data_IF_898363116802
#
_entry.id   IF_898363116802
#
_cell.length_a   1.000
_cell.length_b   1.000
_cell.length_c   1.000
_cell.angle_alpha   90.00
_cell.angle_beta   90.00
_cell.angle_gamma   90.00
#
_symmetry.space_group_name_H-M   'P 1'
#
loop_
_entity.id
_entity.type
_entity.pdbx_description
1 polymer ?
#
# COMPACT_ATOMS: atom_id res chain seq x y z
N UNK A 1 -22.34 -11.08 7.14
CA UNK A 1 -20.42 -11.25 7.67
C UNK A 1 -19.33 -12.03 6.38
N UNK A 2 -18.54 -11.83 6.24
CA UNK A 2 -17.70 -12.44 5.08
C UNK A 2 -16.53 -13.33 6.24
N UNK A 3 -16.98 -14.52 5.79
CA UNK A 3 -16.08 -15.71 6.52
C UNK A 3 -14.77 -15.37 6.24
N UNK A 4 -13.81 -15.42 7.38
CA UNK A 4 -12.57 -14.54 7.03
C UNK A 4 -11.27 -15.97 6.77
N UNK A 5 -12.00 -17.04 6.59
CA UNK A 5 -11.19 -18.54 6.30
C UNK A 5 -11.42 -18.69 4.52
N UNK A 6 -12.12 -17.47 4.22
CA UNK A 6 -12.29 -16.87 2.98
C UNK A 6 -11.24 -16.66 1.94
N UNK A 7 -10.59 -15.51 2.87
CA UNK A 7 -9.51 -14.35 2.36
C UNK A 7 -8.52 -15.00 3.08
N UNK A 8 -8.36 -15.28 4.51
CA UNK A 8 -6.99 -15.75 4.76
C UNK A 8 -7.10 -17.53 4.76
N UNK A 9 -6.50 -18.03 3.71
CA UNK A 9 -5.77 -19.14 3.77
C UNK A 9 -4.82 -19.84 4.62
N UNK A 10 -5.13 -20.63 5.40
CA UNK A 10 -4.68 -21.01 6.85
C UNK A 10 -3.11 -21.85 6.24
N UNK A 11 -1.71 -21.27 6.37
CA UNK A 11 -0.51 -21.68 6.15
C UNK A 11 0.07 -21.26 4.66
N UNK A 12 -0.74 -19.80 4.24
CA UNK A 12 -0.18 -19.29 3.31
C UNK A 12 0.59 -18.08 3.63
N UNK A 13 1.68 -17.81 2.86
CA UNK A 13 2.20 -16.50 2.68
C UNK A 13 1.64 -15.11 2.29
N UNK A 14 1.59 -14.03 3.28
CA UNK A 14 1.00 -12.87 2.48
C UNK A 14 1.95 -11.76 2.47
N UNK A 15 1.75 -11.13 1.72
CA UNK A 15 2.38 -9.56 1.59
C UNK A 15 1.43 -8.54 2.65
N UNK A 16 1.87 -7.59 2.95
CA UNK A 16 1.23 -6.53 3.55
C UNK A 16 2.52 -5.21 4.13
N UNK A 17 1.70 -4.00 4.70
CA UNK A 17 2.15 -2.85 5.13
C UNK A 17 2.17 -2.91 6.36
N UNK A 18 2.93 -2.33 7.52
CA UNK A 18 2.32 -1.98 8.97
C UNK A 18 2.92 -0.40 8.79
N UNK A 19 2.12 -0.04 9.39
CA UNK A 19 1.90 1.49 9.64
C UNK A 19 2.67 1.69 11.33
N UNK A 20 4.04 1.95 11.03
CA UNK A 20 4.68 2.48 12.62
C UNK A 20 5.70 4.05 12.34
N UNK A 21 5.56 4.36 13.33
CA UNK A 21 5.96 6.00 13.55
C UNK A 21 5.56 6.76 12.56
N UNK A 22 4.51 6.98 11.97
CA UNK A 22 4.49 7.90 10.75
C UNK A 22 4.50 7.52 9.80
N UNK A 23 5.13 6.13 9.09
CA UNK A 23 5.52 5.38 7.96
C UNK A 23 5.20 4.61 7.61
N UNK A 24 5.18 3.68 6.70
CA UNK A 24 4.58 2.70 5.75
C UNK A 24 5.89 1.66 5.72
N UNK A 25 6.12 0.55 6.45
CA UNK A 25 7.26 -0.67 6.43
C UNK A 25 6.79 -1.61 5.33
N UNK A 26 7.12 -2.73 4.40
CA UNK A 26 6.58 -3.71 4.05
C UNK A 26 7.28 -4.83 5.43
N UNK A 27 6.19 -6.05 4.70
CA UNK A 27 6.41 -6.82 5.68
C UNK A 27 5.73 -8.25 4.61
N UNK A 28 6.34 -9.46 5.30
CA UNK A 28 5.67 -10.69 4.69
C UNK A 28 5.29 -11.67 5.91
N UNK A 29 4.68 -12.30 5.74
CA UNK A 29 4.10 -13.19 7.42
C UNK A 29 3.09 -14.57 6.28
N UNK A 30 3.31 -15.73 7.35
CA UNK A 30 2.17 -16.39 7.36
C UNK A 30 1.16 -16.51 8.12
N UNK A 31 -0.13 -17.18 7.50
CA UNK A 31 -0.88 -16.56 8.35
C UNK A 31 -1.99 -18.07 8.71
N UNK A 32 -1.75 -18.12 10.15
CA UNK A 32 -2.91 -19.36 10.33
C UNK A 32 -4.23 -18.78 10.70
N UNK A 33 -5.16 -19.42 10.78
CA UNK A 33 -6.40 -19.13 10.93
C UNK A 33 -6.47 -19.96 12.41
N UNK A 34 -6.92 -19.05 13.37
CA UNK A 34 -7.40 -19.71 14.88
C UNK A 34 -9.11 -19.83 14.76
N UNK A 35 -9.57 -19.00 14.41
CA UNK A 35 -10.88 -18.48 13.92
C UNK A 35 -11.91 -17.74 13.29
N UNK A 36 -13.08 -17.51 13.33
CA UNK A 36 -13.67 -16.94 12.30
C UNK A 36 -12.91 -15.30 12.46
N UNK A 37 -12.15 -15.09 13.48
CA UNK A 37 -12.24 -13.39 13.77
C UNK A 37 -10.60 -13.76 14.25
N UNK A 38 -10.00 -14.20 14.31
CA UNK A 38 -8.79 -14.54 14.46
C UNK A 38 -7.48 -15.04 13.48
N UNK A 39 -6.44 -14.70 13.49
CA UNK A 39 -5.30 -15.71 12.69
C UNK A 39 -4.17 -14.92 13.72
N UNK A 40 -3.40 -16.09 13.48
CA UNK A 40 -1.74 -16.30 13.79
C UNK A 40 -0.74 -15.84 12.94
N UNK A 41 0.31 -15.27 13.29
CA UNK A 41 0.69 -14.45 12.65
C UNK A 41 2.35 -15.03 12.86
N UNK A 42 2.80 -15.91 11.80
CA UNK A 42 4.16 -16.58 12.23
C UNK A 42 5.11 -16.15 10.56
N UNK A 43 6.67 -16.51 10.99
CA UNK A 43 7.69 -16.32 9.88
C UNK A 43 7.49 -14.64 9.33
N UNK A 44 7.52 -13.64 10.24
CA UNK A 44 7.77 -12.13 9.75
C UNK A 44 8.96 -11.76 9.52
N UNK A 45 8.74 -11.10 8.57
CA UNK A 45 10.30 -10.20 7.34
C UNK A 45 9.42 -9.23 7.23
N UNK A 46 10.80 -8.24 7.51
CA UNK A 46 11.97 -8.36 8.06
C UNK A 46 11.59 -8.87 9.22
N UNK A 47 12.54 -9.71 10.02
CA UNK A 47 12.53 -10.15 11.45
C UNK A 47 12.62 -8.80 12.62
N UNK A 48 13.59 -8.13 12.05
CA UNK A 48 13.58 -6.87 13.07
C UNK A 48 12.56 -5.68 12.88
N UNK A 49 11.27 -6.63 12.17
CA UNK A 49 10.03 -5.59 12.78
C UNK A 49 9.50 -6.37 13.48
N UNK A 50 9.59 -7.71 14.10
CA UNK A 50 8.83 -8.34 15.25
C UNK A 50 8.65 -7.58 16.32
N UNK A 51 10.09 -7.26 16.70
CA UNK A 51 10.29 -6.31 17.77
C UNK A 51 9.07 -4.92 17.60
N UNK A 52 8.95 -4.33 16.57
CA UNK A 52 8.25 -3.18 16.60
C UNK A 52 6.69 -3.28 16.54
N UNK A 53 6.15 -4.56 16.44
CA UNK A 53 4.74 -4.63 16.86
C UNK A 53 4.41 -4.65 18.39
N UNK A 54 3.61 -3.41 18.52
CA UNK A 54 2.58 -3.72 19.67
C UNK A 54 0.95 -3.86 19.51
N UNK A 55 0.43 -4.44 20.66
CA UNK A 55 -1.07 -4.43 20.51
C UNK A 55 -1.79 -3.25 19.69
N UNK A 56 -2.66 -3.45 18.87
CA UNK A 56 -2.90 -2.39 18.23
C UNK A 56 -2.40 -1.94 17.40
N UNK A 57 -1.46 -2.42 16.84
CA UNK A 57 -0.62 -1.76 15.88
C UNK A 57 -1.48 -2.60 14.50
N UNK A 58 -1.51 -1.71 13.12
CA UNK A 58 -2.56 -1.81 12.33
C UNK A 58 -1.55 -2.43 11.25
N UNK A 59 -2.13 -3.74 10.53
CA UNK A 59 -1.28 -4.88 9.15
C UNK A 59 -2.20 -4.65 8.11
N UNK A 60 -1.97 -3.59 6.91
CA UNK A 60 -2.25 -3.80 5.97
C UNK A 60 -2.44 -4.63 4.95
N UNK A 61 -2.75 -5.96 4.60
CA UNK A 61 -2.58 -6.88 4.11
C UNK A 61 -3.07 -7.29 2.31
N UNK A 62 -2.40 -7.45 1.50
CA UNK A 62 -2.68 -7.74 0.05
C UNK A 62 -3.44 -9.03 -0.05
N UNK A 63 -4.88 -8.36 -0.66
CA UNK A 63 -5.31 -9.77 -0.78
C UNK A 63 -5.92 -9.76 -2.37
N UNK A 64 -5.02 -10.39 -3.40
CA UNK A 64 -5.21 -9.99 -4.57
C UNK A 64 -6.64 -10.76 -5.19
N UNK A 65 -7.01 -12.32 -4.59
CA UNK A 65 -8.12 -12.66 -4.81
C UNK A 65 -9.22 -11.56 -3.74
N UNK A 66 -10.36 -11.01 -5.42
CA UNK A 66 -11.35 -10.62 -5.06
C UNK A 66 -11.59 -8.89 -5.47
N UNK A 67 -10.75 -8.83 -6.22
CA UNK A 67 -10.93 -7.45 -6.34
C UNK A 67 -10.62 -6.61 -5.60
N UNK A 68 -10.54 -7.23 -4.13
CA UNK A 68 -10.14 -6.49 -2.58
C UNK A 68 -8.64 -6.66 -1.99
N UNK A 69 -8.22 -5.04 -2.57
CA UNK A 69 -6.69 -5.13 -2.62
C UNK A 69 -6.07 -5.36 -1.54
N UNK A 70 -7.13 -5.06 -0.33
CA UNK A 70 -6.24 -4.64 1.17
C UNK A 70 -7.55 -5.19 2.28
N UNK A 71 -6.80 -6.15 3.40
CA UNK A 71 -7.67 -6.65 4.43
C UNK A 71 -6.44 -5.78 5.46
N UNK A 72 -7.24 -5.54 6.88
CA UNK A 72 -6.92 -4.97 7.50
C UNK A 72 -6.60 -6.25 9.18
N UNK A 73 -5.55 -6.51 9.32
CA UNK A 73 -5.13 -7.09 11.10
C UNK A 73 -4.89 -6.11 11.76
N UNK A 74 -5.65 -6.35 13.06
CA UNK A 74 -4.81 -5.62 14.14
C UNK A 74 -4.31 -6.33 15.00
N UNK A 75 -3.13 -6.49 15.54
CA UNK A 75 -2.69 -7.10 16.22
C UNK A 75 -2.83 -6.75 17.53
N UNK A 76 -3.74 -8.30 18.23
CA UNK A 76 -4.11 -8.28 19.95
C UNK A 76 -2.96 -8.82 20.85
N UNK A 77 -2.20 -9.09 20.49
CA UNK A 77 -1.23 -10.20 20.91
C UNK A 77 0.21 -10.62 20.45
N UNK A 78 1.50 -10.45 21.01
CA UNK A 78 2.65 -10.63 20.51
C UNK A 78 3.14 -11.64 22.13
N UNK A 79 3.87 -12.95 21.41
CA UNK A 79 4.02 -14.02 22.38
C UNK A 79 6.15 -13.69 21.42
N UNK A 80 6.67 -13.26 22.47
CA UNK A 80 8.22 -13.11 22.22
C UNK A 80 8.61 -14.34 21.85
N UNK A 81 8.34 -15.31 23.24
CA UNK A 81 9.51 -16.20 22.74
C UNK A 81 8.69 -17.58 21.81
N UNK A 82 7.96 -17.38 21.10
CA UNK A 82 7.24 -18.32 20.20
C UNK A 82 7.49 -17.49 18.82
N UNK A 83 8.02 -16.07 18.85
CA UNK A 83 7.88 -15.63 17.97
C UNK A 83 6.90 -15.69 16.64
N UNK A 84 5.48 -14.92 17.68
CA UNK A 84 4.12 -15.07 17.21
C UNK A 84 3.52 -13.72 17.38
N UNK A 85 2.76 -13.43 16.54
CA UNK A 85 1.74 -12.13 16.60
C UNK A 85 0.14 -13.16 16.67
N UNK A 86 -1.37 -12.60 17.49
CA UNK A 86 -1.97 -12.50 17.08
C UNK A 86 -2.50 -11.33 16.58
N UNK A 87 -3.80 -11.67 15.99
CA UNK A 87 -4.57 -10.40 15.38
C UNK A 87 -6.08 -10.53 14.64
N UNK A 88 -6.38 -9.75 15.08
CA UNK A 88 -7.99 -9.64 14.66
C UNK A 88 -7.89 -9.59 13.89
N UNK A 89 -9.23 -9.96 12.74
CA UNK A 89 -9.94 -10.02 11.41
C UNK A 89 -10.99 -8.56 12.05
N UNK A 90 -10.54 -7.64 11.72
CA UNK A 90 -11.96 -6.29 11.26
C UNK A 90 -11.41 -6.21 10.17
N UNK A 91 -12.71 -6.52 9.02
CA UNK A 91 -12.96 -6.61 7.86
C UNK A 91 -13.50 -4.86 7.71
N UNK A 92 -12.78 -4.36 6.41
CA UNK A 92 -13.41 -3.79 5.79
C UNK A 92 -12.54 -2.06 6.23
N UNK A 93 -11.88 -1.58 5.91
CA UNK A 93 -12.02 0.39 5.18
C UNK A 93 -12.10 -0.39 3.76
N UNK A 94 -13.56 0.34 3.38
CA UNK A 94 -13.96 1.03 1.80
C UNK A 94 -13.09 2.46 2.19
N UNK A 95 -12.63 2.64 3.20
CA UNK A 95 -11.94 4.01 2.66
C UNK A 95 -10.48 3.96 2.52
N UNK A 96 -10.02 3.72 1.06
CA UNK A 96 -9.25 4.10 0.06
C UNK A 96 -7.80 5.05 0.88
N UNK A 97 -8.46 5.84 2.02
CA UNK A 97 -7.54 6.98 2.46
C UNK A 97 -6.59 6.29 3.55
N UNK A 98 -7.37 5.60 4.21
CA UNK A 98 -6.64 4.41 5.67
C UNK A 98 -5.85 3.62 4.92
N UNK A 99 -5.43 3.40 3.27
CA UNK A 99 -4.65 2.75 3.13
C UNK A 99 -3.27 3.16 3.36
N UNK A 100 -2.27 2.53 3.67
CA UNK A 100 -0.25 2.62 3.70
C UNK A 100 -0.29 3.69 2.56
N UNK A 101 0.17 5.23 2.92
CA UNK A 101 0.99 5.59 1.14
C UNK A 101 2.75 5.08 1.57
N UNK A 102 3.22 4.54 0.55
CA UNK A 102 4.63 4.30 0.37
C UNK A 102 5.37 5.15 -0.44
N UNK A 103 6.45 5.43 0.43
CA UNK A 103 7.62 6.11 -0.01
C UNK A 103 8.15 5.15 -1.49
N UNK A 104 8.64 6.12 -2.11
CA UNK A 104 8.45 5.13 -3.70
C UNK A 104 10.20 6.13 -4.55
N UNK A 105 10.67 7.25 -4.01
CA UNK A 105 11.77 8.30 -4.52
C UNK A 105 12.72 7.38 -3.87
N UNK A 106 13.92 7.01 -4.84
CA UNK A 106 14.92 6.92 -4.15
C UNK A 106 14.88 5.40 -4.33
N UNK A 107 13.78 4.28 -4.02
CA UNK A 107 13.52 3.20 -4.05
C UNK A 107 13.31 2.06 -5.63
N UNK A 108 12.39 3.19 -5.94
CA UNK A 108 12.02 2.72 -7.98
C UNK A 108 11.90 3.86 -8.27
N UNK A 109 12.18 3.78 -9.78
CA UNK A 109 12.39 4.43 -10.54
C UNK A 109 10.48 4.97 -11.03
N UNK A 110 9.51 5.33 -10.88
CA UNK A 110 8.45 5.74 -11.16
C UNK A 110 8.28 7.17 -11.54
N UNK A 111 7.45 7.22 -13.03
CA UNK A 111 7.67 8.84 -13.50
C UNK A 111 5.95 9.00 -13.68
N UNK A 112 5.36 10.16 -13.76
CA UNK A 112 3.95 10.26 -13.67
C UNK A 112 4.21 11.41 -15.14
N UNK A 113 3.08 11.34 -15.64
CA UNK A 113 2.70 12.52 -16.64
C UNK A 113 1.61 12.57 -16.58
N UNK A 114 1.14 13.82 -16.20
CA UNK A 114 -0.64 14.57 -15.74
C UNK A 114 -0.80 15.44 -16.40
N UNK A 115 -2.02 15.41 -17.12
CA UNK A 115 -2.80 16.05 -18.23
C UNK A 115 -4.03 16.75 -17.42
N UNK A 116 -3.62 18.11 -17.72
CA UNK A 116 -5.10 18.19 -16.85
C UNK A 116 -5.83 19.72 -18.09
N UNK A 117 -6.93 19.26 -18.91
CA UNK A 117 -7.23 20.13 -19.90
C UNK A 117 -6.01 20.74 -20.90
N UNK A 118 -5.87 21.84 -20.80
CA UNK A 118 -4.50 22.27 -21.61
C UNK A 118 -3.00 21.72 -20.58
N UNK A 119 -3.37 21.99 -19.60
CA UNK A 119 -1.80 22.08 -18.80
C UNK A 119 -1.14 20.35 -18.85
N UNK A 120 0.36 20.03 -18.94
CA UNK A 120 0.75 18.82 -19.32
C UNK A 120 1.91 19.09 -18.28
N UNK A 121 2.22 18.23 -17.28
CA UNK A 121 3.35 18.52 -16.42
C UNK A 121 3.72 16.81 -15.99
N UNK A 122 5.22 17.11 -16.20
CA UNK A 122 6.07 15.34 -16.23
C UNK A 122 6.43 15.19 -14.97
N UNK A 123 6.82 14.13 -13.96
CA UNK A 123 7.46 14.71 -12.91
C UNK A 123 7.95 12.88 -12.40
N UNK A 124 8.82 13.00 -11.18
CA UNK A 124 9.04 11.48 -10.68
C UNK A 124 8.14 11.30 -9.69
N UNK A 125 7.47 10.42 -9.24
CA UNK A 125 6.61 9.83 -8.28
C UNK A 125 7.38 9.79 -6.90
N UNK A 126 6.78 10.72 -6.02
CA UNK A 126 7.86 10.25 -4.52
C UNK A 126 7.18 9.28 -3.24
N UNK A 127 5.86 9.29 -3.83
CA UNK A 127 4.91 8.27 -2.91
C UNK A 127 3.73 8.42 -3.45
N UNK A 128 3.00 6.50 -3.12
CA UNK A 128 2.06 6.89 -3.42
C UNK A 128 1.26 5.54 -2.82
N UNK A 129 -0.29 5.61 -2.69
CA UNK A 129 -1.00 5.22 -1.94
C UNK A 129 -2.47 4.83 -2.73
N UNK A 130 -3.48 3.76 -2.67
CA UNK A 130 -4.11 3.63 -3.26
C UNK A 130 -4.95 4.53 -3.62
N UNK A 131 -5.72 5.61 -3.07
CA UNK A 131 -6.00 6.40 -3.22
C UNK A 131 -5.35 8.42 -3.51
N UNK A 132 -4.29 8.26 -3.46
CA UNK A 132 -3.62 9.25 -3.70
C UNK A 132 -2.08 9.03 -4.31
N UNK A 133 -1.32 9.91 -4.81
CA UNK A 133 0.14 9.65 -5.15
C UNK A 133 0.74 11.82 -5.14
N UNK A 134 2.33 11.89 -4.61
CA UNK A 134 2.76 12.50 -4.54
C UNK A 134 4.04 12.40 -6.18
N UNK A 135 3.86 13.59 -6.59
CA UNK A 135 4.60 13.89 -7.88
C UNK A 135 5.68 15.44 -7.41
N UNK A 136 6.60 14.92 -7.73
CA UNK A 136 7.95 16.18 -7.66
C UNK A 136 7.84 16.37 -9.29
N UNK A 137 7.84 17.63 -9.17
CA UNK A 137 7.50 18.80 -10.88
C UNK A 137 7.85 20.17 -10.39
N UNK A 138 8.27 21.03 -11.13
CA UNK A 138 8.75 21.94 -11.63
C UNK A 138 7.73 23.22 -11.83
N UNK A 139 6.32 22.53 -11.81
CA UNK A 139 5.29 23.41 -12.64
C UNK A 139 4.27 23.64 -11.31
N UNK A 140 3.60 24.40 -11.38
CA UNK A 140 2.01 24.77 -10.17
C UNK A 140 0.93 24.12 -11.38
N UNK A 141 0.37 23.55 -11.10
CA UNK A 141 -1.21 23.12 -11.64
C UNK A 141 -2.13 23.63 -11.13
N UNK A 142 -3.39 24.07 -11.11
CA UNK A 142 -4.74 24.46 -10.36
C UNK A 142 -5.11 23.33 -10.08
N UNK A 143 -6.20 23.15 -8.80
CA UNK A 143 -7.12 22.37 -8.21
C UNK A 143 -7.88 21.56 -9.84
N UNK A 144 -8.21 20.72 -10.58
CA UNK A 144 -8.73 19.96 -11.13
C UNK A 144 -8.62 18.48 -11.57
N UNK A 145 -10.09 18.05 -12.32
CA UNK A 145 -9.36 16.68 -12.49
C UNK A 145 -8.75 16.88 -14.06
N UNK A 146 -8.00 15.60 -13.82
CA UNK A 146 -6.63 14.97 -14.80
C UNK A 146 -6.65 13.80 -15.07
N UNK A 147 -5.92 13.53 -16.77
CA UNK A 147 -5.42 11.87 -16.75
C UNK A 147 -4.25 11.99 -16.12
N UNK A 148 -3.56 10.98 -15.49
CA UNK A 148 -2.26 10.73 -15.44
C UNK A 148 -2.21 9.56 -15.86
N UNK A 149 -0.95 9.63 -16.46
CA UNK A 149 -0.10 8.30 -17.01
C UNK A 149 1.06 7.72 -15.97
N UNK A 150 1.12 6.44 -15.84
CA UNK A 150 2.14 6.19 -13.87
C UNK A 150 2.77 5.15 -15.22
N UNK A 151 4.24 5.41 -15.07
CA UNK A 151 5.47 4.77 -16.12
C UNK A 151 6.28 3.80 -15.41
N UNK A 152 6.31 2.91 -15.29
CA UNK A 152 6.91 1.76 -14.31
C UNK A 152 7.41 0.68 -15.15
N UNK A 153 8.91 0.60 -15.18
CA UNK A 153 9.48 -0.68 -16.04
C UNK A 153 9.02 -0.96 -16.90
N UNK A 154 9.23 0.15 -17.89
CA UNK A 154 7.94 0.27 -19.48
C UNK A 154 6.28 -0.26 -19.64
N UNK A 155 6.35 -0.28 -18.47
CA UNK A 155 4.45 -0.44 -18.47
C UNK A 155 3.55 0.87 -17.87
N UNK A 156 2.80 1.12 -18.93
CA UNK A 156 2.00 2.18 -18.61
C UNK A 156 0.76 2.01 -17.93
N UNK A 157 -0.17 2.94 -16.95
CA UNK A 157 -0.87 2.25 -16.20
C UNK A 157 -1.55 4.15 -16.26
N UNK A 158 -3.18 3.97 -16.88
CA UNK A 158 -3.90 5.39 -17.03
C UNK A 158 -4.69 5.23 -16.07
N UNK A 159 -4.69 6.24 -15.24
CA UNK A 159 -5.98 7.09 -14.33
C UNK A 159 -6.36 7.59 -14.43
N UNK A 160 -7.69 7.91 -13.88
CA UNK A 160 -8.12 9.54 -13.53
C UNK A 160 -7.91 10.22 -12.22
N UNK A 161 -7.77 11.15 -11.74
CA UNK A 161 -7.42 11.97 -10.70
C UNK A 161 -7.83 13.51 -10.81
N UNK A 162 -7.88 13.90 -9.42
CA UNK A 162 -7.77 15.64 -9.08
C UNK A 162 -6.30 15.82 -8.34
N UNK A 163 -5.94 17.39 -9.08
CA UNK A 163 -5.15 17.59 -8.23
C UNK A 163 -5.71 18.56 -6.67
N UNK A 164 -5.39 17.75 -5.75
CA UNK A 164 -5.69 18.48 -4.48
C UNK A 164 -4.86 19.22 -3.72
N UNK A 165 -3.11 19.38 -4.13
CA UNK A 165 -2.22 20.76 -3.47
C UNK A 165 -1.29 20.22 -4.82
N UNK A 166 -1.09 21.59 -5.00
CA UNK A 166 0.19 21.54 -6.21
C UNK A 166 0.89 23.23 -5.42
N UNK A 167 2.46 22.64 -5.15
CA UNK A 167 3.45 24.34 -4.89
C UNK A 167 5.01 24.48 -5.32
N UNK A 168 4.69 24.31 -7.04
CA UNK A 168 5.65 24.43 -7.71
C UNK A 168 6.97 23.62 -7.41
N UNK A 169 6.94 22.71 -6.38
CA UNK A 169 7.88 21.81 -6.51
C UNK A 169 7.32 20.09 -6.67
N UNK A 170 5.84 20.23 -5.88
CA UNK A 170 5.03 18.81 -5.54
C UNK A 170 4.13 18.86 -5.84
N UNK A 171 3.20 18.38 -6.16
CA UNK A 171 1.71 18.21 -7.16
C UNK A 171 1.29 16.95 -5.86
N UNK A 172 0.07 16.79 -5.42
CA UNK A 172 -0.58 15.61 -4.90
C UNK A 172 -1.87 16.01 -5.68
N UNK A 173 -1.83 14.80 -6.18
CA UNK A 173 -3.12 13.78 -6.99
C UNK A 173 -3.85 12.75 -6.09
N UNK A 174 -5.28 13.05 -6.03
CA UNK A 174 -6.42 12.00 -5.51
C UNK A 174 -6.69 11.54 -6.93
N UNK A 175 -6.94 9.86 -6.71
CA UNK A 175 -7.63 9.19 -7.61
C UNK A 175 -9.31 9.32 -7.54
N UNK A 176 -9.24 9.52 -8.85
CA UNK A 176 -11.23 8.70 -8.62
C UNK A 176 -11.70 7.82 -8.98
N UNK A 177 -12.94 7.41 -8.15
CA UNK A 177 -13.23 5.74 -7.87
C UNK A 177 -13.58 5.19 -9.20
N UNK A 178 -13.22 4.04 -9.00
CA UNK A 178 -13.49 3.28 -10.82
C UNK A 178 -11.82 2.67 -11.55
N UNK A 179 -10.92 2.97 -10.83
CA UNK A 179 -9.63 3.09 -11.34
C UNK A 179 -8.68 1.57 -10.65
N UNK A 180 -9.72 0.08 -11.36
CA UNK A 180 -9.09 -1.37 -11.08
C UNK A 180 -7.31 -1.19 -11.21
N UNK A 181 -7.01 -0.45 -12.54
CA UNK A 181 -5.69 -0.22 -12.86
C UNK A 181 -4.58 0.07 -12.02
N UNK A 182 -5.04 0.76 -10.54
CA UNK A 182 -4.01 1.44 -9.58
C UNK A 182 -3.90 0.24 -8.39
N UNK A 183 -5.34 -0.62 -8.73
CA UNK A 183 -4.97 -1.90 -7.84
C UNK A 183 -3.59 -2.53 -8.23
N UNK A 184 -3.70 -2.83 -9.81
CA UNK A 184 -3.05 -3.56 -10.25
C UNK A 184 -1.40 -3.25 -10.52
N UNK A 185 -1.35 -2.03 -10.34
CA UNK A 185 -0.11 -1.41 -10.24
C UNK A 185 0.68 -1.30 -9.02
N UNK A 186 -0.25 -1.14 -8.13
CA UNK A 186 0.23 -0.65 -6.67
C UNK A 186 1.37 -2.22 -6.36
N UNK A 187 0.37 -3.14 -6.56
CA UNK A 187 0.42 -4.86 -6.48
C UNK A 187 2.03 -5.09 -6.77
N UNK A 188 2.15 -4.80 -7.61
CA UNK A 188 3.52 -4.75 -8.70
C UNK A 188 4.76 -3.81 -7.41
N UNK A 189 4.38 -2.40 -7.59
CA UNK A 189 4.80 -1.42 -6.31
C UNK A 189 5.29 -2.02 -5.12
N UNK A 190 4.54 -2.66 -4.49
CA UNK A 190 4.55 -3.20 -3.42
C UNK A 190 5.49 -4.40 -3.41
N UNK A 191 5.37 -5.04 -4.30
CA UNK A 191 5.79 -6.26 -4.54
C UNK A 191 7.99 -5.61 -4.61
N UNK A 192 7.48 -4.78 -5.37
CA UNK A 192 9.04 -4.56 -6.14
C UNK A 192 10.15 -3.53 -4.64
N UNK A 193 9.52 -2.79 -4.29
CA UNK A 193 9.51 -2.45 -2.70
C UNK A 193 10.12 -2.92 -1.53
N UNK A 194 9.06 -4.04 -1.24
CA UNK A 194 9.17 -5.29 -0.31
C UNK A 194 10.89 -5.67 -0.95
N UNK A 195 10.59 -6.51 -2.05
CA UNK A 195 12.36 -7.31 -2.66
C UNK A 195 13.25 -6.32 -2.52
N UNK A 196 13.81 -4.68 -2.98
CA UNK A 196 14.35 -3.95 -2.77
C UNK A 196 15.06 -3.55 -1.33
N UNK A 197 14.17 -3.31 -0.31
CA UNK A 197 14.16 -3.69 1.34
C UNK A 197 14.81 -4.86 1.61
N UNK A 198 14.46 -5.84 1.18
CA UNK A 198 14.97 -7.18 1.27
C UNK A 198 16.64 -7.29 0.84
N UNK A 199 17.04 -6.70 -0.30
CA UNK A 199 18.28 -6.94 -0.47
C UNK A 199 19.54 -6.11 0.50
N UNK A 200 18.92 -4.76 0.72
CA UNK A 200 19.32 -3.48 1.59
C UNK A 200 19.60 -3.92 2.77
N UNK A 201 18.99 -4.93 3.58
CA UNK A 201 19.22 -5.94 4.81
C UNK A 201 19.77 -6.92 4.84
#
# INVERSE_FOLDING_TARGET
MTDATKLFRSGKRYRGFVSLNGGSLPVTFTAYVVNTREVKLKYIFPSKLFDKFTEGTVLYVLIEDEDRLIGELRITKKDVEKKVLLASLDFTTKDKRKLPRILVKGILDISAKVHCGDAQVEGKVVDISMASMSLEANESIEEQECEVELTYRGRKTKVKGKVVRSDGNSIVIEFLEGNHEITNFLSRIYSDVLLKTQRED
#
